data_IF_645213763813
#
_entry.id   IF_645213763813
#
_cell.length_a   1.000
_cell.length_b   1.000
_cell.length_c   1.000
_cell.angle_alpha   90.00
_cell.angle_beta   90.00
_cell.angle_gamma   90.00
#
_symmetry.space_group_name_H-M   'P 1'
#
loop_
_entity.id
_entity.type
_entity.pdbx_description
1 polymer ?
#
# COMPACT_ATOMS: atom_id res chain seq x y z
N UNK A 1 8.34 -24.68 5.07
CA UNK A 1 8.37 -24.17 6.85
C UNK A 1 7.08 -24.15 6.87
N UNK A 2 6.41 -24.18 7.54
CA UNK A 2 4.56 -24.41 7.66
C UNK A 2 4.41 -22.93 8.91
N UNK A 3 5.56 -22.54 10.01
CA UNK A 3 5.52 -21.17 10.39
C UNK A 3 5.86 -19.70 9.42
N UNK A 4 6.54 -19.94 8.62
CA UNK A 4 7.00 -18.71 7.55
C UNK A 4 5.88 -18.01 7.00
N UNK A 5 5.08 -19.06 6.57
CA UNK A 5 3.90 -18.89 5.41
C UNK A 5 2.40 -18.05 6.50
N UNK A 6 2.65 -17.73 7.75
CA UNK A 6 1.58 -16.92 9.15
C UNK A 6 2.33 -16.20 9.56
N UNK A 7 4.20 -16.04 10.11
CA UNK A 7 4.14 -15.12 10.10
C UNK A 7 4.55 -13.99 8.70
N UNK A 8 4.94 -14.43 7.47
CA UNK A 8 4.72 -13.53 6.27
C UNK A 8 3.30 -12.86 6.35
N UNK A 9 2.28 -13.87 6.55
CA UNK A 9 0.67 -13.01 6.12
C UNK A 9 0.43 -12.15 7.79
N UNK A 10 1.15 -12.45 8.53
CA UNK A 10 1.19 -11.26 10.06
C UNK A 10 1.18 -10.23 9.33
N UNK A 11 2.69 -10.04 8.90
CA UNK A 11 3.70 -8.91 8.67
C UNK A 11 2.65 -8.30 7.34
N UNK A 12 2.00 -8.66 6.58
CA UNK A 12 1.42 -8.28 5.52
C UNK A 12 -0.19 -7.91 6.10
N UNK A 13 -0.50 -8.39 6.79
CA UNK A 13 -1.53 -7.69 7.60
C UNK A 13 -1.50 -6.53 8.18
N UNK A 14 -0.22 -6.34 9.16
CA UNK A 14 0.18 -5.59 10.08
C UNK A 14 0.38 -4.21 9.81
N UNK A 15 0.96 -4.02 8.34
CA UNK A 15 1.37 -3.35 7.30
C UNK A 15 0.07 -2.55 6.45
N UNK A 16 -0.35 -3.41 6.06
CA UNK A 16 -1.72 -3.21 5.46
C UNK A 16 -2.94 -1.98 6.87
N UNK A 17 -3.19 -2.80 7.99
CA UNK A 17 -3.85 -2.06 9.08
C UNK A 17 -3.00 -0.56 9.33
N UNK A 18 -1.63 -0.51 9.62
CA UNK A 18 -0.98 0.85 10.23
C UNK A 18 -1.58 1.55 8.49
N UNK A 19 -1.15 1.30 7.74
CA UNK A 19 -2.08 2.00 6.15
C UNK A 19 -3.17 2.93 6.21
N UNK A 20 -3.68 1.70 6.96
CA UNK A 20 -5.28 1.97 7.66
C UNK A 20 -5.49 3.43 8.58
N UNK A 21 -4.77 2.88 9.73
CA UNK A 21 -4.68 3.98 11.01
C UNK A 21 -4.10 5.14 10.17
N UNK A 22 -2.95 5.18 9.69
CA UNK A 22 -2.41 6.25 9.05
C UNK A 22 -3.70 7.42 7.77
N UNK A 23 -4.18 6.66 7.10
CA UNK A 23 -5.50 7.28 6.64
C UNK A 23 -6.37 8.09 6.96
N UNK A 24 -7.10 7.14 8.30
CA UNK A 24 -7.28 7.53 9.21
C UNK A 24 -7.33 8.70 10.45
N UNK A 25 -5.97 8.71 10.52
CA UNK A 25 -5.42 9.52 11.34
C UNK A 25 -5.26 10.97 10.30
N UNK A 26 -5.17 10.84 9.28
CA UNK A 26 -4.98 12.32 8.13
C UNK A 26 -6.50 12.39 7.87
N UNK A 27 -7.33 11.98 8.23
CA UNK A 27 -8.86 12.50 8.15
C UNK A 27 -9.57 11.82 6.79
N UNK A 28 -9.00 10.76 6.16
CA UNK A 28 -9.68 10.12 4.95
C UNK A 28 -10.84 9.72 4.64
N UNK A 29 -11.93 10.26 3.54
CA UNK A 29 -13.30 9.74 3.67
C UNK A 29 -13.74 8.04 3.74
N UNK A 30 -12.92 7.63 3.44
CA UNK A 30 -12.47 5.85 3.26
C UNK A 30 -11.17 5.36 3.96
N UNK A 31 -10.95 5.29 5.06
CA UNK A 31 -9.60 4.69 5.34
C UNK A 31 -8.90 3.34 5.13
N UNK A 32 -10.40 2.62 5.09
CA UNK A 32 -9.94 1.11 4.76
C UNK A 32 -9.75 0.85 3.24
N UNK A 33 -10.15 1.92 2.70
CA UNK A 33 -10.21 1.75 0.94
C UNK A 33 -8.86 2.17 0.44
N UNK A 34 -8.46 3.50 0.99
CA UNK A 34 -6.99 4.13 0.66
C UNK A 34 -5.80 3.13 1.26
N UNK A 35 -6.31 2.39 2.56
CA UNK A 35 -4.78 1.82 3.16
C UNK A 35 -4.79 0.51 2.32
N UNK A 36 -6.17 -0.56 1.78
CA UNK A 36 -5.68 -1.22 0.68
C UNK A 36 -5.53 -1.18 -0.44
N UNK A 37 -5.49 0.28 -1.29
CA UNK A 37 -5.03 0.45 -2.29
C UNK A 37 -3.46 0.77 -2.53
N UNK A 38 -3.57 1.53 -1.47
CA UNK A 38 -1.89 1.74 -1.24
C UNK A 38 -0.95 0.58 -0.70
N UNK A 39 -1.10 -0.35 -0.23
CA UNK A 39 -0.87 -1.79 0.12
C UNK A 39 -0.74 -2.06 -1.27
N UNK A 40 -1.93 -2.47 -2.31
CA UNK A 40 -1.97 -3.10 -3.52
C UNK A 40 -0.46 -2.54 -4.46
N UNK A 41 -0.68 -0.91 -4.28
CA UNK A 41 0.35 -0.24 -5.21
C UNK A 41 1.98 -0.66 -4.60
N UNK A 42 2.03 -1.01 -3.53
CA UNK A 42 3.82 -1.24 -3.17
C UNK A 42 4.05 -2.50 -3.27
N UNK A 43 3.21 -3.09 -2.70
CA UNK A 43 3.13 -4.45 -3.23
C UNK A 43 3.48 -4.76 -5.23
N UNK A 44 2.84 -4.10 -5.89
CA UNK A 44 2.56 -4.54 -7.43
C UNK A 44 4.18 -3.26 -8.06
N UNK A 45 4.34 -2.61 -7.17
CA UNK A 45 5.90 -1.75 -7.29
C UNK A 45 6.89 -2.71 -6.98
N UNK A 46 7.18 -3.07 -6.30
CA UNK A 46 8.18 -4.08 -5.76
C UNK A 46 8.02 -5.53 -6.69
N UNK A 47 7.03 -5.75 -7.17
CA UNK A 47 7.05 -7.03 -7.83
C UNK A 47 7.23 -6.80 -9.38
N UNK A 48 6.92 -5.63 -9.82
CA UNK A 48 7.13 -5.56 -11.25
C UNK A 48 8.77 -5.07 -11.09
N UNK A 49 9.66 -3.96 -9.70
CA UNK A 49 10.40 -4.07 -10.36
C UNK A 49 11.79 -5.20 -9.86
N UNK A 50 11.00 -5.89 -9.13
CA UNK A 50 11.93 -6.93 -9.82
C UNK A 50 12.02 -8.14 -10.78
N UNK A 51 10.58 -8.00 -11.01
CA UNK A 51 10.56 -8.14 -12.45
C UNK A 51 10.84 -8.37 -14.00
N UNK A 52 10.73 -6.91 -13.77
CA UNK A 52 11.27 -5.78 -15.45
C UNK A 52 12.78 -5.20 -15.08
N UNK A 53 13.39 -5.61 -13.65
CA UNK A 53 14.74 -5.05 -13.48
C UNK A 53 14.45 -3.38 -13.40
N UNK A 54 13.54 -2.97 -13.22
CA UNK A 54 13.52 -1.23 -13.83
C UNK A 54 12.54 -0.73 -12.53
N UNK A 55 13.58 0.40 -11.67
CA UNK A 55 13.07 0.68 -10.22
C UNK A 55 12.39 1.97 -11.24
N UNK A 56 11.81 2.36 -12.10
CA UNK A 56 10.62 3.49 -12.44
C UNK A 56 9.53 3.69 -12.10
N UNK A 57 9.11 1.91 -12.00
CA UNK A 57 7.82 1.25 -11.02
C UNK A 57 7.61 1.91 -9.64
N UNK A 58 8.46 2.07 -9.31
CA UNK A 58 8.08 2.84 -7.51
C UNK A 58 7.55 4.32 -7.57
N UNK A 59 8.05 5.08 -8.69
CA UNK A 59 7.78 6.38 -8.97
C UNK A 59 6.28 6.46 -9.63
N UNK A 60 6.16 5.56 -10.52
CA UNK A 60 4.68 5.42 -11.07
C UNK A 60 3.74 4.96 -9.91
N UNK A 61 4.10 4.26 -9.33
CA UNK A 61 3.16 3.45 -7.55
C UNK A 61 3.22 5.10 -6.92
N UNK A 62 4.05 5.68 -6.56
CA UNK A 62 4.19 7.00 -5.89
C UNK A 62 3.47 8.07 -6.73
N UNK A 63 2.95 8.17 -7.84
CA UNK A 63 1.75 9.33 -8.39
C UNK A 63 1.09 8.92 -8.20
N UNK A 64 0.84 7.45 -8.64
CA UNK A 64 -1.05 6.63 -8.28
C UNK A 64 -1.48 6.95 -6.77
N UNK A 65 -0.30 6.78 -5.81
CA UNK A 65 -0.61 6.91 -4.11
C UNK A 65 -1.18 8.25 -4.11
N UNK A 66 0.08 9.40 -4.56
CA UNK A 66 -0.51 10.84 -4.28
C UNK A 66 -1.97 10.64 -4.80
N UNK A 67 -2.30 10.85 -5.81
CA UNK A 67 -3.56 11.05 -6.56
C UNK A 67 -4.81 10.35 -5.63
N UNK A 68 -4.66 9.03 -5.04
CA UNK A 68 -5.66 8.61 -4.15
C UNK A 68 -5.22 9.24 -2.83
N UNK A 69 -4.72 9.75 -2.27
CA UNK A 69 -4.65 10.60 -1.06
C UNK A 69 -5.05 11.24 -1.09
N UNK A 70 -4.58 12.54 -2.23
CA UNK A 70 -5.46 13.67 -2.34
C UNK A 70 -7.35 13.51 -2.85
N UNK A 71 -7.15 12.33 -3.28
CA UNK A 71 -8.58 12.42 -3.42
C UNK A 71 -9.45 12.06 -2.09
N UNK A 72 -8.91 11.50 -1.77
CA UNK A 72 -9.50 10.58 -0.12
C UNK A 72 -9.47 12.01 0.88
N UNK A 73 -9.02 12.78 0.75
CA UNK A 73 -8.52 13.70 1.22
C UNK A 73 -9.36 15.09 1.24
N UNK A 74 -9.64 15.20 -0.18
CA UNK A 74 -10.68 16.39 -0.80
C UNK A 74 -12.09 16.18 -0.70
N UNK A 75 -12.60 15.34 1.13
CA UNK A 75 -14.00 15.12 0.82
C UNK A 75 -14.52 15.64 2.27
#
# INVERSE_FOLDING_TARGET
>A
MPGVQTIVRATKQKFIDGLIELARAAGASNPRSLGNQLAVLYEGAAALATSLNDASTWAQARAAAETLIDQALAS
#
